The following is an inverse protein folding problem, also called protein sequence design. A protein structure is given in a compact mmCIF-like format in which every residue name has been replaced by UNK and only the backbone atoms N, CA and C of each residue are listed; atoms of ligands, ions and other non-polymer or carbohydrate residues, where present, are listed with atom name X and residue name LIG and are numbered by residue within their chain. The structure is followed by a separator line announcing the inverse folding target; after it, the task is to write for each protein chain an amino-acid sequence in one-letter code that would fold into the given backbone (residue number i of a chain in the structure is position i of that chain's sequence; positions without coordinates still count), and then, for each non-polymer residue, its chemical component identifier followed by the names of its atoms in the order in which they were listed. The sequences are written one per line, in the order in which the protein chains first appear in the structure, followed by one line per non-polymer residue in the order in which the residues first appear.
data_IF_201809664627
#
_entry.id   IF_201809664627
#
_cell.length_a   1.000
_cell.length_b   1.000
_cell.length_c   1.000
_cell.angle_alpha   90.00
_cell.angle_beta   90.00
_cell.angle_gamma   90.00
#
_symmetry.space_group_name_H-M   'P 1'
#
loop_
_entity.id
_entity.type
_entity.pdbx_description
1 polymer ?
#
# COMPACT_ATOMS: atom_id res chain seq x y z
N UNK A 1 -27.33 -12.24 17.18
CA UNK A 1 -27.30 -11.50 18.16
C UNK A 1 -26.99 -10.15 17.82
N UNK A 2 -28.29 -9.08 18.62
CA UNK A 2 -28.21 -8.19 18.51
C UNK A 2 -27.30 -7.58 19.10
N UNK A 3 -26.74 -6.24 18.47
CA UNK A 3 -26.38 -4.98 19.27
C UNK A 3 -27.14 -3.93 19.68
N UNK A 4 -27.18 -3.66 21.16
CA UNK A 4 -27.66 -3.28 21.84
C UNK A 4 -26.39 -1.73 21.77
N UNK A 5 -26.58 -0.91 21.60
CA UNK A 5 -26.53 0.62 21.95
C UNK A 5 -26.14 1.02 23.32
N UNK A 6 -25.12 0.88 24.22
CA UNK A 6 -25.11 1.65 25.48
C UNK A 6 -24.65 3.11 25.44
N UNK A 7 -25.85 3.83 25.39
CA UNK A 7 -25.84 5.19 25.76
C UNK A 7 -24.56 5.85 27.02
N UNK A 8 -23.58 6.49 26.66
CA UNK A 8 -23.06 7.12 28.03
C UNK A 8 -23.50 8.15 28.48
N UNK A 9 -23.96 8.23 29.86
CA UNK A 9 -25.07 9.05 30.80
C UNK A 9 -23.78 10.24 30.39
N UNK A 10 -24.27 11.80 30.61
CA UNK A 10 -23.33 13.04 30.47
C UNK A 10 -23.27 12.99 32.34
N UNK A 11 -21.90 13.00 32.19
CA UNK A 11 -21.39 13.56 33.54
C UNK A 11 -21.69 15.21 34.05
N UNK A 12 -22.40 15.49 34.21
CA UNK A 12 -22.28 17.03 34.93
C UNK A 12 -21.31 17.09 36.13
N UNK A 13 -20.15 17.88 36.04
CA UNK A 13 -19.60 18.37 36.65
C UNK A 13 -19.82 19.96 37.27
N UNK A 14 -20.68 19.74 38.38
CA UNK A 14 -20.70 20.99 39.27
C UNK A 14 -19.70 21.49 40.36
N UNK A 15 -18.86 22.47 39.37
CA UNK A 15 -17.88 23.26 40.18
C UNK A 15 -18.72 24.12 40.90
N UNK A 16 -18.73 23.98 42.64
CA UNK A 16 -18.98 25.55 43.16
C UNK A 16 -18.01 26.25 43.76
N UNK A 17 -18.02 27.39 43.64
CA UNK A 17 -16.55 28.19 43.73
C UNK A 17 -17.27 29.14 44.98
N UNK A 18 -16.71 28.68 46.14
CA UNK A 18 -16.69 29.37 47.26
C UNK A 18 -15.90 30.88 47.24
N UNK A 19 -16.94 32.14 47.38
CA UNK A 19 -16.50 33.54 47.24
C UNK A 19 -15.50 33.92 48.57
N UNK A 20 -14.20 33.27 48.09
CA UNK A 20 -13.00 34.41 49.17
C UNK A 20 -13.12 35.47 48.56
N UNK A 21 -13.40 36.70 49.41
CA UNK A 21 -13.54 37.95 49.10
C UNK A 21 -11.91 38.43 49.39
N UNK A 22 -10.77 39.10 48.58
CA UNK A 22 -9.78 39.92 48.52
C UNK A 22 -9.57 40.84 47.39
N UNK A 23 -9.85 41.85 47.44
CA UNK A 23 -9.47 42.99 46.87
C UNK A 23 -8.34 43.12 45.84
N UNK A 24 -8.54 43.43 44.44
CA UNK A 24 -7.36 43.51 43.77
C UNK A 24 -7.46 42.43 42.82
N UNK A 25 -7.76 42.80 40.77
CA UNK A 25 -7.32 41.80 40.09
C UNK A 25 -8.18 40.68 40.32
N UNK A 26 -9.26 40.73 39.80
CA UNK A 26 -10.47 39.42 39.41
C UNK A 26 -10.13 39.17 37.61
N UNK A 27 -9.59 40.34 36.91
CA UNK A 27 -9.59 40.21 35.05
C UNK A 27 -8.22 39.71 34.90
N UNK A 28 -7.35 39.56 36.36
CA UNK A 28 -5.59 38.71 35.58
C UNK A 28 -5.99 37.39 36.24
N UNK A 29 -6.72 37.33 37.24
CA UNK A 29 -7.15 35.94 37.88
C UNK A 29 -7.95 35.26 36.90
N UNK A 30 -9.10 35.78 36.07
CA UNK A 30 -9.47 35.31 35.27
C UNK A 30 -8.27 34.85 33.76
N UNK A 31 -7.67 35.51 33.19
CA UNK A 31 -7.20 35.31 32.25
C UNK A 31 -6.29 34.33 32.46
N UNK A 32 -5.14 34.15 33.67
CA UNK A 32 -4.54 33.18 34.11
C UNK A 32 -5.46 32.15 34.20
N UNK A 33 -6.33 31.69 34.82
CA UNK A 33 -7.22 30.26 34.49
C UNK A 33 -7.60 30.10 33.09
N UNK A 34 -7.94 30.85 32.49
CA UNK A 34 -8.34 30.68 30.57
C UNK A 34 -7.00 30.27 30.10
N UNK A 35 -5.66 30.54 30.25
CA UNK A 35 -4.59 30.36 30.05
C UNK A 35 -4.11 29.13 29.98
N UNK A 36 -4.57 28.48 31.48
CA UNK A 36 -4.12 27.41 31.90
C UNK A 36 -5.04 25.98 31.14
N UNK A 37 -6.34 26.15 31.33
CA UNK A 37 -7.42 25.66 30.23
C UNK A 37 -6.71 25.78 29.19
N UNK A 38 -6.95 26.76 28.71
CA UNK A 38 -6.52 26.20 26.80
C UNK A 38 -5.01 25.82 26.93
N UNK A 39 -4.31 25.61 27.64
CA UNK A 39 -3.40 24.93 27.56
C UNK A 39 -3.03 23.26 27.84
N UNK A 40 -3.78 23.28 29.00
CA UNK A 40 -4.38 21.79 29.41
C UNK A 40 -5.17 21.39 28.12
N UNK A 41 -5.97 22.12 27.35
CA UNK A 41 -6.45 21.67 26.43
C UNK A 41 -5.98 21.16 24.83
N UNK A 42 -4.76 21.92 24.93
CA UNK A 42 -3.84 21.55 23.45
C UNK A 42 -3.11 20.51 24.02
N UNK A 43 -2.40 20.10 25.81
CA UNK A 43 -1.59 19.34 26.11
C UNK A 43 -2.59 17.48 26.19
N UNK A 44 -4.26 17.93 26.09
CA UNK A 44 -5.02 16.69 26.01
C UNK A 44 -5.18 16.52 24.72
N UNK A 45 -5.14 17.11 24.25
CA UNK A 45 -5.12 16.86 22.45
C UNK A 45 -3.66 16.05 21.62
N UNK A 46 -2.67 16.84 22.15
CA UNK A 46 -1.72 15.92 21.98
C UNK A 46 -1.31 14.68 22.84
N UNK A 47 -2.42 14.18 23.52
CA UNK A 47 -2.34 13.32 24.48
C UNK A 47 -2.94 11.98 24.43
N UNK A 48 -4.19 12.28 23.28
CA UNK A 48 -5.02 11.06 22.68
C UNK A 48 -4.81 10.49 21.37
N UNK A 49 -3.72 10.73 20.62
CA UNK A 49 -3.38 9.78 20.17
C UNK A 49 -2.56 8.59 20.65
N UNK A 50 -3.81 7.63 20.97
CA UNK A 50 -3.55 6.40 21.67
C UNK A 50 -2.55 5.45 20.27
N UNK A 51 -1.33 5.60 20.31
CA UNK A 51 -0.39 5.29 19.59
C UNK A 51 -1.16 3.24 19.99
N UNK A 52 -1.51 2.72 19.13
CA UNK A 52 -1.62 1.42 19.58
C UNK A 52 -0.04 0.60 18.97
N UNK A 53 1.02 0.58 20.06
CA UNK A 53 1.98 -0.03 20.01
C UNK A 53 0.90 -1.76 20.14
N UNK A 54 1.15 -2.00 18.61
CA UNK A 54 1.08 -2.90 18.23
C UNK A 54 2.56 -3.78 18.09
N UNK A 55 2.71 -4.41 19.12
CA UNK A 55 3.84 -5.55 18.93
C UNK A 55 4.22 -6.21 17.75
N UNK A 56 4.03 -5.59 17.43
CA UNK A 56 4.46 -6.12 15.39
C UNK A 56 5.98 -7.01 16.00
N UNK A 57 6.09 -7.94 15.61
CA UNK A 57 7.86 -7.87 15.56
C UNK A 57 8.08 -8.29 13.67
N UNK A 58 8.70 -7.05 13.17
CA UNK A 58 9.50 -6.96 12.32
C UNK A 58 10.44 -8.21 11.85
N UNK A 59 10.82 -8.40 10.60
CA UNK A 59 11.22 -9.60 10.63
C UNK A 59 13.32 -9.39 10.90
N UNK A 60 13.97 -10.22 10.68
CA UNK A 60 15.56 -10.06 10.99
C UNK A 60 16.28 -9.47 9.75
N UNK A 61 15.07 -9.59 8.71
CA UNK A 61 15.73 -9.31 7.08
C UNK A 61 15.85 -7.98 6.95
N UNK A 62 14.36 -7.48 7.42
CA UNK A 62 14.35 -5.74 7.64
C UNK A 62 15.31 -5.08 8.11
N UNK A 63 15.63 -5.50 9.65
CA UNK A 63 17.01 -5.02 10.29
C UNK A 63 18.17 -5.17 9.84
N UNK A 64 18.58 -6.05 9.29
CA UNK A 64 19.54 -6.48 8.29
C UNK A 64 19.98 -5.16 7.34
N UNK A 65 18.68 -5.29 6.12
CA UNK A 65 18.79 -4.57 5.04
C UNK A 65 18.86 -2.89 5.89
N UNK A 66 18.09 -2.79 6.86
CA UNK A 66 18.87 -1.14 7.36
C UNK A 66 19.69 -1.00 7.47
N UNK A 67 20.37 -1.79 8.46
CA UNK A 67 22.00 -1.88 8.89
C UNK A 67 23.00 -1.72 7.64
N UNK A 68 22.67 -2.96 6.39
CA UNK A 68 23.32 -3.21 5.88
C UNK A 68 23.30 -1.87 4.16
N UNK A 69 22.15 -1.45 4.02
CA UNK A 69 21.26 -1.03 2.34
C UNK A 69 20.57 0.07 2.55
N UNK A 70 20.56 1.11 3.63
CA UNK A 70 20.06 2.19 4.31
C UNK A 70 19.86 3.48 3.52
N UNK A 71 21.22 3.19 2.86
CA UNK A 71 21.27 3.99 1.54
C UNK A 71 20.76 4.26 -0.09
N UNK A 72 21.09 2.87 -0.35
CA UNK A 72 21.26 2.21 -1.38
C UNK A 72 19.08 2.39 -1.22
N UNK A 73 18.36 2.26 -0.01
CA UNK A 73 16.76 1.63 -0.17
C UNK A 73 16.20 3.59 0.07
N UNK A 74 16.87 4.11 0.84
CA UNK A 74 16.63 5.82 0.89
C UNK A 74 16.48 6.59 -0.57
N UNK A 75 17.46 5.81 -1.43
CA UNK A 75 17.63 6.47 -2.99
C UNK A 75 16.29 6.13 -3.93
N UNK A 76 16.13 4.29 -3.44
CA UNK A 76 15.08 4.22 -4.65
C UNK A 76 13.75 4.35 -3.82
N UNK A 77 13.79 5.00 -2.08
CA UNK A 77 12.16 5.29 -1.78
C UNK A 77 11.79 6.97 -2.01
N UNK A 78 13.24 7.67 -2.30
CA UNK A 78 13.29 9.01 -3.51
C UNK A 78 12.65 8.95 -4.59
N UNK A 79 12.70 7.99 -5.35
CA UNK A 79 12.94 8.15 -6.93
C UNK A 79 11.26 7.51 -7.17
N UNK A 80 10.66 6.88 -5.62
CA UNK A 80 8.95 6.32 -5.76
C UNK A 80 8.39 7.04 -5.28
N UNK A 81 6.66 6.81 -5.63
CA UNK A 81 5.84 7.49 -5.08
C UNK A 81 5.04 8.49 -5.46
N UNK A 82 5.74 9.09 -7.08
CA UNK A 82 5.61 9.79 -8.03
C UNK A 82 4.48 9.61 -8.79
N UNK A 83 3.56 11.01 -9.24
CA UNK A 83 2.40 10.54 -10.02
C UNK A 83 3.02 10.03 -11.46
N UNK A 84 3.85 10.16 -11.63
CA UNK A 84 4.80 9.53 -12.87
C UNK A 84 4.71 8.43 -12.95
N UNK A 85 5.04 7.34 -11.64
CA UNK A 85 5.78 6.04 -11.65
C UNK A 85 3.82 5.25 -11.95
N UNK A 86 4.10 3.77 -12.01
CA UNK A 86 3.78 2.64 -12.29
C UNK A 86 2.91 2.54 -11.16
N UNK A 87 1.85 1.75 -11.21
CA UNK A 87 1.02 0.80 -9.84
C UNK A 87 1.72 -0.48 -10.41
N UNK A 88 2.18 -1.19 -9.26
CA UNK A 88 2.77 -2.55 -9.41
C UNK A 88 2.34 -3.47 -8.29
N UNK A 89 2.32 -4.04 -9.03
CA UNK A 89 1.65 -5.65 -8.49
C UNK A 89 2.64 -6.75 -8.35
N UNK A 90 2.79 -6.93 -6.91
CA UNK A 90 3.55 -8.50 -6.93
C UNK A 90 2.65 -9.29 -5.93
N UNK A 91 2.93 -10.71 -6.02
CA UNK A 91 2.46 -11.94 -4.73
C UNK A 91 2.23 -13.15 -6.32
N UNK A 92 1.38 -13.78 -6.35
CA UNK A 92 0.78 -14.72 -6.36
C UNK A 92 0.39 -14.40 -8.19
N UNK A 93 1.38 -15.47 -9.38
CA UNK A 93 1.30 -14.77 -10.69
C UNK A 93 -0.15 -14.98 -11.30
N UNK A 94 -0.90 -15.63 -10.71
CA UNK A 94 -2.44 -15.61 -10.71
C UNK A 94 -2.98 -14.46 -10.53
N UNK A 95 -2.75 -14.26 -9.63
CA UNK A 95 -3.72 -12.99 -8.54
C UNK A 95 -3.14 -11.89 -9.52
N UNK A 96 -1.99 -11.72 -9.16
CA UNK A 96 -1.30 -10.56 -10.18
C UNK A 96 -1.89 -9.95 -12.10
N UNK A 97 -2.08 -11.07 -12.43
CA UNK A 97 -2.70 -11.06 -14.07
C UNK A 97 -3.90 -10.98 -14.12
N UNK A 98 -5.00 -11.22 -13.02
CA UNK A 98 -6.25 -11.40 -12.77
C UNK A 98 -6.80 -9.66 -12.01
N UNK A 99 -5.92 -9.31 -11.34
CA UNK A 99 -5.80 -7.75 -10.82
C UNK A 99 -5.19 -7.35 -11.98
N UNK A 100 -3.99 -7.02 -13.00
CA UNK A 100 -4.23 -6.29 -13.86
C UNK A 100 -5.13 -6.54 -15.22
N UNK A 101 -5.44 -7.63 -15.28
CA UNK A 101 -6.63 -7.38 -16.25
C UNK A 101 -7.90 -7.04 -16.30
N UNK A 102 -7.81 -6.74 -14.53
CA UNK A 102 -9.84 -6.09 -13.94
C UNK A 102 -9.36 -4.67 -14.07
N UNK A 103 -7.86 -4.03 -13.62
CA UNK A 103 -7.57 -3.19 -13.73
C UNK A 103 -7.46 -1.93 -15.18
N UNK A 104 -6.88 -2.73 -16.22
CA UNK A 104 -7.29 -2.68 -17.61
C UNK A 104 -8.13 -2.36 -17.91
N UNK A 105 -9.46 -2.67 -17.52
CA UNK A 105 -10.90 -2.63 -18.28
C UNK A 105 -11.90 -2.26 -17.38
N UNK A 106 -11.56 -1.99 -16.03
CA UNK A 106 -12.68 -1.91 -15.44
C UNK A 106 -13.44 -0.25 -15.72
N UNK A 107 -14.29 -0.02 -14.80
CA UNK A 107 -15.05 0.88 -14.88
C UNK A 107 -16.06 1.35 -14.05
N UNK A 108 -15.21 1.24 -12.96
CA UNK A 108 -16.52 1.31 -11.96
C UNK A 108 -16.96 2.63 -11.27
N UNK A 109 -15.78 3.60 -11.39
CA UNK A 109 -15.79 4.96 -11.15
C UNK A 109 -15.60 6.16 -12.37
N UNK A 110 -16.76 7.12 -12.02
CA UNK A 110 -16.58 8.30 -12.61
C UNK A 110 -14.98 8.55 -12.72
N UNK A 111 -14.33 9.12 -13.82
CA UNK A 111 -12.96 9.64 -14.00
C UNK A 111 -13.03 11.00 -13.19
N UNK A 112 -14.02 11.84 -13.52
CA UNK A 112 -14.11 13.19 -12.80
C UNK A 112 -14.36 13.68 -11.25
N UNK A 113 -15.55 12.85 -10.85
CA UNK A 113 -15.55 12.94 -9.62
C UNK A 113 -15.48 11.88 -8.15
N UNK A 114 -15.15 10.95 -8.74
CA UNK A 114 -15.31 9.49 -8.10
C UNK A 114 -16.47 8.98 -7.60
N UNK A 115 -17.55 9.08 -8.45
CA UNK A 115 -18.29 8.84 -7.68
C UNK A 115 -18.62 6.98 -8.51
N UNK A 116 -18.93 5.94 -7.46
CA UNK A 116 -19.03 4.93 -7.99
C UNK A 116 -20.41 4.21 -9.06
N UNK A 117 -20.14 5.03 -10.39
CA UNK A 117 -20.77 4.67 -11.44
C UNK A 117 -19.88 4.84 -12.56
N UNK A 118 -19.60 3.88 -13.38
CA UNK A 118 -18.83 3.97 -14.73
C UNK A 118 -19.04 5.06 -15.79
N UNK A 119 -17.99 5.93 -16.02
CA UNK A 119 -17.79 6.89 -17.53
C UNK A 119 -17.55 6.79 -18.63
N UNK A 120 -17.79 5.43 -19.08
CA UNK A 120 -17.32 4.67 -20.06
C UNK A 120 -15.51 4.32 -20.55
N UNK A 121 -14.83 5.23 -19.32
CA UNK A 121 -13.22 5.23 -19.75
C UNK A 121 -12.76 3.82 -18.86
N UNK A 122 -11.67 3.33 -18.40
CA UNK A 122 -11.12 2.52 -17.48
C UNK A 122 -10.40 3.66 -16.46
N UNK A 123 -11.00 2.94 -15.34
CA UNK A 123 -10.99 3.58 -14.19
C UNK A 123 -9.31 3.84 -13.72
N UNK A 124 -8.58 3.56 -14.14
CA UNK A 124 -6.58 3.39 -14.78
C UNK A 124 -6.38 4.21 -15.76
N UNK A 125 -7.26 5.16 -16.57
CA UNK A 125 -6.77 5.65 -17.88
C UNK A 125 -5.62 6.55 -17.82
N UNK A 126 -4.68 6.33 -18.33
CA UNK A 126 -3.21 6.92 -18.71
C UNK A 126 -2.16 6.34 -17.51
N UNK A 127 -3.12 5.07 -16.66
CA UNK A 127 -1.86 4.50 -16.18
C UNK A 127 -1.11 3.35 -16.65
N UNK A 128 0.23 3.20 -16.18
CA UNK A 128 0.57 1.76 -15.99
C UNK A 128 0.79 1.02 -15.14
N UNK A 129 0.38 -0.29 -15.20
CA UNK A 129 0.04 -1.33 -14.79
C UNK A 129 1.16 -2.20 -15.03
N UNK A 130 2.44 -2.61 -13.68
CA UNK A 130 3.09 -3.44 -13.42
C UNK A 130 3.08 -4.60 -13.06
N UNK A 131 3.04 -6.03 -13.34
CA UNK A 131 3.12 -7.39 -13.18
C UNK A 131 4.25 -7.77 -12.86
N UNK A 132 4.66 -7.88 -11.54
CA UNK A 132 5.87 -8.39 -11.29
C UNK A 132 5.68 -10.17 -11.04
N UNK A 133 5.92 -10.94 -11.74
CA UNK A 133 5.74 -12.58 -11.66
C UNK A 133 6.52 -13.36 -10.89
N UNK A 134 6.64 -13.83 -9.93
CA UNK A 134 7.09 -14.59 -9.19
C UNK A 134 7.16 -15.86 -9.40
N UNK A 135 8.11 -16.78 -10.45
CA UNK A 135 7.42 -17.82 -10.59
C UNK A 135 8.05 -19.51 -10.15
N UNK A 136 9.39 -18.58 -9.53
CA UNK A 136 10.80 -19.69 -8.65
C UNK A 136 9.89 -20.47 -7.73
N UNK A 137 8.78 -19.46 -7.10
CA UNK A 137 8.47 -19.83 -5.75
C UNK A 137 7.07 -20.44 -6.05
N UNK A 138 6.38 -20.41 -7.30
CA UNK A 138 5.40 -21.07 -7.41
C UNK A 138 4.79 -22.86 -6.93
N UNK A 139 5.91 -22.90 -6.64
CA UNK A 139 5.86 -24.42 -5.55
C UNK A 139 5.31 -24.38 -4.39
N UNK A 140 4.12 -24.07 -4.37
CA UNK A 140 3.45 -24.02 -3.01
C UNK A 140 4.12 -23.29 -1.85
N UNK A 141 3.25 -21.86 -1.54
CA UNK A 141 3.58 -21.61 -0.55
C UNK A 141 3.02 -22.19 0.99
N UNK A 142 2.38 -23.34 0.43
CA UNK A 142 2.18 -24.81 1.28
C UNK A 142 3.64 -25.27 1.88
N UNK A 143 5.10 -25.32 1.20
CA UNK A 143 6.01 -25.96 1.80
C UNK A 143 7.04 -24.62 2.00
N UNK A 144 6.54 -23.92 1.96
CA UNK A 144 7.24 -22.71 2.44
C UNK A 144 6.97 -22.25 4.16
N UNK A 145 8.29 -22.21 4.82
CA UNK A 145 7.59 -21.48 6.28
C UNK A 145 7.07 -19.99 6.72
N UNK A 146 6.41 -20.00 7.44
CA UNK A 146 6.21 -18.21 7.28
C UNK A 146 6.98 -17.30 7.00
N UNK A 147 8.81 -17.40 7.39
CA UNK A 147 9.22 -16.19 7.58
C UNK A 147 9.97 -16.07 5.99
N UNK A 148 10.10 -17.44 4.98
CA UNK A 148 10.28 -17.43 3.80
C UNK A 148 9.53 -16.92 3.09
N UNK A 149 8.05 -17.10 3.47
CA UNK A 149 7.00 -15.95 2.75
C UNK A 149 7.04 -14.51 2.92
N UNK A 150 7.34 -14.32 4.68
CA UNK A 150 7.33 -12.76 4.78
C UNK A 150 9.18 -11.77 4.24
N UNK A 151 10.09 -12.66 4.18
CA UNK A 151 11.04 -12.35 3.50
C UNK A 151 10.98 -12.52 2.24
N UNK A 152 10.17 -13.14 1.19
CA UNK A 152 9.49 -13.08 -0.12
C UNK A 152 8.77 -11.78 -0.89
N UNK A 153 8.00 -11.43 0.34
CA UNK A 153 7.13 -10.09 0.08
C UNK A 153 7.88 -8.97 0.23
N UNK A 154 9.07 -8.92 1.13
CA UNK A 154 9.89 -7.46 1.50
C UNK A 154 10.71 -7.79 0.11
N UNK A 155 11.20 -8.83 -0.36
CA UNK A 155 12.49 -8.58 -1.34
C UNK A 155 11.77 -8.55 -3.04
N UNK A 156 10.58 -8.81 -3.12
CA UNK A 156 9.26 -8.23 -4.55
C UNK A 156 8.79 -6.79 -4.05
N UNK A 157 9.08 -6.66 -2.89
CA UNK A 157 8.27 -4.89 -2.77
C UNK A 157 9.28 -4.14 -2.45
N UNK A 158 10.74 -4.08 -2.69
CA UNK A 158 11.82 -3.72 -3.29
C UNK A 158 12.27 -3.45 -4.69
N UNK A 159 12.18 -5.23 -5.31
CA UNK A 159 12.08 -4.96 -6.51
C UNK A 159 11.28 -4.38 -7.12
N UNK A 160 10.09 -4.09 -6.54
CA UNK A 160 8.53 -3.14 -7.22
C UNK A 160 9.70 -1.53 -7.11
N UNK A 161 10.38 -1.47 -5.92
CA UNK A 161 10.85 0.48 -5.58
C UNK A 161 12.22 0.52 -7.11
N UNK A 162 12.60 -0.69 -7.34
CA UNK A 162 13.67 -0.56 -8.67
C UNK A 162 13.39 -0.91 -9.89
N UNK A 163 12.14 -0.55 -10.40
CA UNK A 163 11.34 -1.03 -11.59
C UNK A 163 11.70 0.39 -12.50
N UNK A 164 12.42 0.39 -13.78
CA UNK A 164 12.97 1.87 -14.24
C UNK A 164 11.81 2.76 -14.43
N UNK A 165 10.20 2.43 -14.80
CA UNK A 165 9.24 3.21 -14.14
C UNK A 165 8.78 4.32 -13.00
N UNK A 166 9.68 3.61 -12.05
CA UNK A 166 9.43 4.05 -10.70
C UNK A 166 8.42 3.38 -10.53
N UNK A 167 7.90 2.76 -8.83
CA UNK A 167 6.95 2.58 -8.18
C UNK A 167 5.95 3.84 -7.48
N UNK A 168 4.58 4.19 -8.03
CA UNK A 168 4.18 4.94 -7.73
C UNK A 168 2.95 4.43 -6.63
N UNK A 169 2.45 3.24 -6.74
CA UNK A 169 1.34 2.25 -5.80
C UNK A 169 2.13 0.91 -5.71
N UNK A 170 1.93 0.62 -4.63
CA UNK A 170 2.44 -1.07 -4.60
C UNK A 170 0.77 -1.79 -4.02
N UNK A 171 0.63 -3.17 -4.94
CA UNK A 171 -0.21 -3.84 -4.63
C UNK A 171 0.36 -5.29 -4.13
N UNK A 172 0.10 -5.59 -3.02
CA UNK A 172 0.36 -7.03 -2.76
C UNK A 172 -1.10 -8.35 -3.17
N UNK A 173 -0.74 -8.47 -4.27
CA UNK A 173 -2.20 -9.30 -4.54
C UNK A 173 -2.42 -10.89 -4.13
N UNK A 174 -2.18 -11.11 -2.90
CA UNK A 174 -2.37 -12.26 -2.13
C UNK A 174 -2.52 -12.23 -0.91
N UNK A 175 -3.84 -12.90 -0.39
CA UNK A 175 -4.58 -12.44 0.70
C UNK A 175 -3.66 -13.39 1.71
N UNK A 176 -2.78 -14.65 1.32
CA UNK A 176 -2.15 -15.22 2.10
C UNK A 176 -0.48 -14.53 2.43
N UNK A 177 -0.13 -13.60 1.48
CA UNK A 177 1.45 -12.86 1.28
C UNK A 177 0.61 -11.54 1.63
N UNK A 178 -0.58 -11.19 1.98
CA UNK A 178 -0.52 -9.99 3.16
C UNK A 178 -0.75 -10.38 4.21
N UNK A 179 -1.46 -11.47 4.51
CA UNK A 179 -1.35 -11.51 5.93
C UNK A 179 0.11 -12.40 6.65
N UNK A 180 0.71 -12.44 5.39
CA UNK A 180 2.53 -12.46 6.63
C UNK A 180 3.47 -11.51 6.40
N UNK A 181 3.59 -10.95 5.22
CA UNK A 181 4.56 -9.60 4.88
C UNK A 181 4.22 -8.72 4.71
N UNK A 182 2.72 -8.14 4.78
CA UNK A 182 1.83 -7.00 4.44
C UNK A 182 2.60 -5.64 5.15
N UNK A 183 2.44 -6.32 6.81
CA UNK A 183 3.21 -5.11 8.04
C UNK A 183 4.74 -5.17 7.74
N UNK A 184 5.36 -6.37 7.82
CA UNK A 184 6.88 -5.91 7.49
C UNK A 184 6.83 -4.91 6.32
N UNK A 185 6.75 -4.93 5.28
CA UNK A 185 6.59 -3.82 4.19
C UNK A 185 6.08 -2.31 4.50
N UNK A 186 5.22 -2.26 4.79
CA UNK A 186 4.98 -0.98 5.73
C UNK A 186 5.59 -0.67 6.50
N UNK A 187 6.22 -1.41 7.86
CA UNK A 187 7.33 -0.94 8.55
C UNK A 187 8.51 -0.77 7.83
N UNK A 188 9.23 -1.63 7.20
CA UNK A 188 10.35 -0.98 6.25
C UNK A 188 9.91 0.17 5.56
N UNK A 189 8.97 0.38 4.84
CA UNK A 189 9.06 1.97 3.73
C UNK A 189 8.69 2.78 4.76
N UNK A 190 8.14 2.76 5.91
CA UNK A 190 8.02 3.92 7.02
C UNK A 190 9.56 4.17 7.51
N UNK A 191 10.35 3.14 8.17
CA UNK A 191 11.76 3.52 8.47
C UNK A 191 12.39 4.11 7.43
N UNK A 192 12.43 3.79 6.26
CA UNK A 192 13.12 4.17 5.07
C UNK A 192 12.38 5.62 4.70
N UNK A 193 11.52 6.15 4.44
CA UNK A 193 10.69 7.06 4.60
C UNK A 193 10.24 6.93 2.54
N UNK A 194 9.66 6.05 2.57
CA UNK A 194 9.19 5.78 1.41
C UNK A 194 7.52 6.16 1.72
N UNK A 195 7.25 6.91 0.28
CA UNK A 195 5.87 7.25 0.33
C UNK A 195 4.89 6.52 -0.58
N UNK A 196 5.50 5.79 -0.97
CA UNK A 196 4.90 4.69 -1.88
C UNK A 196 3.52 3.91 -1.05
N UNK A 197 2.52 4.59 -0.97
CA UNK A 197 1.12 3.61 -0.97
C UNK A 197 1.39 1.97 -1.00
N UNK A 198 1.09 1.41 0.17
CA UNK A 198 1.32 -0.53 0.06
C UNK A 198 -0.31 -0.59 0.39
N UNK A 199 -0.94 -1.29 -0.48
CA UNK A 199 -2.25 -1.53 -0.76
C UNK A 199 -1.73 -3.40 -0.58
N UNK A 200 -2.87 -3.65 0.57
CA UNK A 200 -3.29 -5.12 0.71
C UNK A 200 -3.67 -5.90 1.74
N UNK A 201 -4.72 -6.84 1.86
CA UNK A 201 -5.31 -6.81 2.59
C UNK A 201 -5.95 -8.54 2.77
N UNK A 202 -5.45 -9.26 3.97
CA UNK A 202 -5.69 -10.65 3.92
C UNK A 202 -7.26 -11.47 3.89
N UNK A 203 -8.04 -10.09 3.52
CA UNK A 203 -9.89 -10.31 2.76
C UNK A 203 -10.01 -10.64 1.32
N UNK A 204 -10.56 -11.87 1.27
CA UNK A 204 -10.60 -12.37 -0.48
C UNK A 204 -11.68 -11.78 -0.89
N UNK A 205 -12.57 -10.73 0.04
CA UNK A 205 -13.86 -10.34 -0.80
C UNK A 205 -13.09 -8.15 -0.85
N UNK A 206 -12.11 -8.61 -0.06
CA UNK A 206 -11.03 -6.82 -0.63
C UNK A 206 -11.30 -6.83 -2.12
N UNK A 207 -11.54 -5.66 -2.42
CA UNK A 207 -11.36 -5.19 -3.95
C UNK A 207 -10.02 -3.87 -3.90
N UNK A 208 -9.17 -4.71 -3.91
CA UNK A 208 -7.43 -4.07 -3.94
C UNK A 208 -7.71 -3.16 -5.52
N UNK A 209 -8.49 -3.28 -6.39
CA UNK A 209 -8.30 -2.19 -7.47
C UNK A 209 -8.90 -0.82 -6.81
N UNK A 210 -10.58 -1.29 -6.33
CA UNK A 210 -11.45 -0.21 -5.85
C UNK A 210 -10.42 0.34 -4.55
N UNK A 211 -9.31 0.24 -3.92
CA UNK A 211 -9.03 0.69 -3.00
C UNK A 211 -7.51 1.02 -3.57
N UNK A 212 -6.97 0.84 -4.41
CA UNK A 212 -6.43 1.51 -5.19
C UNK A 212 -6.81 2.96 -6.18
N UNK A 213 -7.57 2.64 -6.85
CA UNK A 213 -8.69 3.98 -7.24
C UNK A 213 -8.99 5.08 -6.21
N UNK A 214 -9.27 4.57 -5.40
CA UNK A 214 -9.89 5.84 -4.05
C UNK A 214 -8.40 6.33 -3.45
N UNK A 215 -7.59 5.12 -3.10
CA UNK A 215 -6.39 6.00 -2.44
C UNK A 215 -5.25 6.79 -3.50
N UNK A 216 -5.68 6.37 -4.72
CA UNK A 216 -4.68 7.92 -5.53
C UNK A 216 -5.57 8.62 -6.10
N UNK A 217 -6.96 8.88 -5.78
CA UNK A 217 -8.08 9.77 -6.32
C UNK A 217 -7.53 11.41 -4.50
N UNK A 218 -7.28 10.18 -3.48
CA UNK A 218 -6.99 10.78 -2.22
C UNK A 218 -6.07 11.43 -2.32
N UNK A 219 -4.93 11.64 -2.76
CA UNK A 219 -3.76 12.14 -3.16
C UNK A 219 -3.27 12.45 -4.34
N UNK A 220 -4.52 12.73 -5.14
CA UNK A 220 -4.40 13.17 -6.63
C UNK A 220 -3.05 12.74 -7.35
N UNK A 221 -2.70 11.47 -7.15
CA UNK A 221 -1.82 10.64 -8.02
C UNK A 221 -2.03 10.32 -9.31
N UNK A 222 -3.41 10.32 -10.07
CA UNK A 222 -3.87 10.08 -11.29
C UNK A 222 -2.76 10.70 -12.59
N UNK A 223 -2.18 10.31 -13.34
CA UNK A 223 -1.77 10.59 -14.97
C UNK A 223 -2.51 12.01 -15.14
N UNK A 224 -2.40 12.92 -15.71
CA UNK A 224 -3.12 13.40 -16.58
C UNK A 224 -3.00 13.24 -17.69
N UNK A 225 -2.55 12.28 -18.27
CA UNK A 225 -2.86 11.62 -19.54
C UNK A 225 -4.25 11.11 -19.89
N UNK A 226 -4.53 11.33 -21.30
CA UNK A 226 -5.82 10.68 -21.65
C UNK A 226 -5.57 9.95 -22.74
N UNK A 227 -5.11 8.09 -22.13
CA UNK A 227 -5.22 6.90 -23.01
C UNK A 227 -5.95 5.82 -22.18
N UNK A 228 -5.91 5.07 -22.63
CA UNK A 228 -5.71 3.64 -22.06
C UNK A 228 -5.01 3.27 -21.80
N UNK A 229 -4.74 2.19 -20.21
CA UNK A 229 -4.04 2.29 -19.51
C UNK A 229 -3.26 1.31 -20.22
N UNK A 230 -2.23 1.09 -19.98
CA UNK A 230 -0.70 0.32 -20.25
C UNK A 230 -0.74 -0.82 -19.21
N UNK A 231 -0.15 -1.58 -19.97
CA UNK A 231 -0.09 -3.22 -19.30
C UNK A 231 2.05 -3.44 -19.06
N UNK A 232 2.17 -3.96 -18.21
CA UNK A 232 4.08 -4.42 -18.35
C UNK A 232 4.26 -5.57 -17.84
N UNK A 233 4.93 -6.35 -18.07
CA UNK A 233 5.37 -7.37 -17.07
C UNK A 233 6.34 -7.65 -16.43
N UNK A 234 7.03 -8.01 -16.00
CA UNK A 234 8.46 -8.52 -15.27
C UNK A 234 8.43 -9.74 -14.49
N UNK A 235 9.29 -10.63 -14.56
CA UNK A 235 9.59 -11.71 -13.79
C UNK A 235 10.67 -11.67 -12.62
N UNK A 236 10.03 -12.12 -11.47
CA UNK A 236 11.21 -12.30 -10.36
C UNK A 236 12.09 -13.84 -10.98
N UNK A 237 13.71 -13.03 -10.58
CA UNK A 237 14.28 -14.56 -11.08
C UNK A 237 15.62 -14.54 -10.01
N UNK A 238 15.84 -15.57 -9.39
CA UNK A 238 16.77 -15.74 -8.19
C UNK A 238 18.18 -15.57 -8.47
N UNK A 239 18.84 -14.29 -7.89
CA UNK A 239 20.05 -13.95 -8.29
C UNK A 239 21.20 -15.10 -8.22
N UNK A 240 22.52 -14.89 -8.77
CA UNK A 240 23.22 -15.53 -8.96
C UNK A 240 24.33 -15.53 -7.66
N UNK A 241 24.22 -14.41 -6.77
CA UNK A 241 24.43 -14.03 -5.40
C UNK A 241 24.10 -13.42 -4.11
N UNK A 242 23.80 -14.33 -3.23
CA UNK A 242 23.01 -13.60 -1.90
C UNK A 242 21.46 -13.59 -1.86
N UNK A 243 20.98 -14.11 -2.41
CA UNK A 243 19.03 -14.08 -1.85
C UNK A 243 18.55 -13.20 -2.34
N UNK A 244 19.13 -12.24 -3.38
CA UNK A 244 18.80 -11.42 -3.75
C UNK A 244 17.58 -11.33 -5.68
N UNK A 245 16.45 -11.25 -5.39
CA UNK A 245 15.74 -11.26 -6.82
C UNK A 245 15.63 -10.10 -7.39
N UNK A 246 16.75 -10.93 -8.63
CA UNK A 246 16.49 -10.12 -10.02
C UNK A 246 14.85 -9.95 -10.50
N UNK A 247 14.95 -8.63 -11.04
CA UNK A 247 13.64 -8.55 -11.66
C UNK A 247 14.26 -7.99 -12.96
N UNK A 248 13.77 -8.91 -14.32
CA UNK A 248 13.87 -8.97 -15.83
C UNK A 248 12.33 -8.96 -16.01
N UNK A 249 12.43 -8.36 -17.62
CA UNK A 249 11.15 -8.11 -18.64
C UNK A 249 11.28 -9.36 -18.97
N UNK A 250 9.50 -10.00 -18.46
CA UNK A 250 8.77 -11.71 -19.12
C UNK A 250 9.22 -12.17 -20.04
N UNK A 251 9.72 -13.49 -20.02
CA UNK A 251 10.21 -14.50 -20.94
C UNK A 251 8.92 -15.08 -20.77
N UNK A 252 8.01 -15.66 -21.87
CA UNK A 252 7.25 -16.58 -21.73
C UNK A 252 7.87 -17.97 -22.04
N UNK A 253 8.77 -17.95 -22.14
CA UNK A 253 9.59 -19.31 -22.00
C UNK A 253 10.38 -20.01 -20.45
N UNK A 254 10.26 -19.36 -19.88
CA UNK A 254 10.69 -19.22 -18.26
C UNK A 254 9.63 -20.11 -17.70
N UNK A 255 8.38 -19.28 -18.17
CA UNK A 255 7.09 -19.54 -17.21
C UNK A 255 7.10 -21.19 -16.79
N UNK A 256 7.01 -21.67 -15.93
CA UNK A 256 7.09 -23.18 -15.65
C UNK A 256 5.96 -23.73 -16.16
N UNK A 257 6.11 -25.18 -16.63
CA UNK A 257 5.21 -25.88 -17.73
C UNK A 257 3.50 -26.34 -16.40
N UNK A 258 3.99 -26.18 -15.10
CA UNK A 258 3.29 -26.73 -14.30
C UNK A 258 2.09 -24.94 -13.99
N UNK A 259 2.34 -24.13 -14.64
CA UNK A 259 1.08 -23.11 -14.57
C UNK A 259 0.19 -23.19 -15.58
N UNK A 260 -0.48 -23.94 -15.13
CA UNK A 260 -2.16 -24.25 -15.60
C UNK A 260 -2.89 -23.52 -17.17
N UNK A 261 -2.70 -21.86 -16.61
CA UNK A 261 -3.18 -21.24 -17.38
C UNK A 261 -2.14 -19.96 -18.21
N UNK A 262 -2.08 -19.92 -19.26
CA UNK A 262 -0.90 -19.24 -20.12
C UNK A 262 -1.17 -17.88 -19.44
N UNK A 263 -0.59 -17.24 -19.29
CA UNK A 263 -0.58 -15.35 -19.24
C UNK A 263 -1.83 -14.87 -20.34
N UNK A 264 -1.81 -15.09 -21.60
CA UNK A 264 -3.13 -14.77 -22.28
C UNK A 264 -4.20 -14.95 -22.17
N UNK A 265 -4.09 -16.08 -21.40
CA UNK A 265 -5.86 -17.15 -20.74
C UNK A 265 -6.13 -16.34 -19.79
N UNK A 266 -5.18 -15.76 -18.84
CA UNK A 266 -5.84 -15.20 -17.41
C UNK A 266 -5.83 -13.54 -17.37
N UNK A 267 -5.49 -13.04 -18.63
CA UNK A 267 -5.01 -11.69 -18.88
C UNK A 267 -5.08 -11.32 -19.81
N UNK A 268 -6.04 -11.51 -20.82
CA UNK A 268 -5.46 -11.20 -22.18
C UNK A 268 -5.49 -9.74 -22.88
N UNK A 269 -5.90 -9.07 -22.01
CA UNK A 269 -5.92 -7.31 -22.68
C UNK A 269 -4.45 -6.60 -22.18
N UNK A 270 -4.18 -7.43 -20.88
CA UNK A 270 -3.11 -7.45 -19.95
C UNK A 270 -1.80 -7.84 -21.05
N UNK A 271 -1.65 -9.27 -21.34
CA UNK A 271 -1.24 -9.25 -22.10
C UNK A 271 -1.03 -8.89 -23.70
N UNK A 272 -1.91 -8.77 -24.48
CA UNK A 272 -2.33 -7.12 -25.71
C UNK A 272 -1.28 -6.52 -25.49
N UNK A 273 -1.71 -5.64 -24.54
CA UNK A 273 -0.70 -4.76 -24.13
C UNK A 273 0.83 -4.40 -24.03
N UNK A 274 1.08 -5.91 -23.39
CA UNK A 274 2.88 -5.83 -23.18
C UNK A 274 3.03 -6.41 -24.57
N UNK A 275 2.61 -7.04 -25.36
CA UNK A 275 2.79 -8.05 -26.67
C UNK A 275 3.40 -6.18 -27.56
N UNK A 276 2.14 -5.67 -27.38
CA UNK A 276 2.23 -4.62 -28.56
C UNK A 276 3.20 -3.92 -28.23
N UNK A 277 3.23 -3.23 -27.13
CA UNK A 277 4.45 -2.46 -26.02
C UNK A 277 5.72 -2.84 -26.57
N UNK A 278 6.09 -4.20 -26.60
CA UNK A 278 7.18 -4.55 -27.40
C UNK A 278 8.06 -4.55 -28.10
N UNK A 279 6.94 -4.84 -29.33
CA UNK A 279 7.48 -4.52 -30.48
C UNK A 279 7.78 -3.41 -31.43
N UNK A 280 8.17 -2.30 -30.33
CA UNK A 280 9.12 -0.80 -30.83
C UNK A 280 9.96 -0.56 -29.96
#
# INVERSE_FOLDING_TARGET
MQFECVQVRRFEIKIVVSELSLGYNLLTVKKLLTCIVIAASVLLAFGCARRVESSYKTIALVNSLLTDSLSRLRFLAESSGKPSGAIVLIGEPASCLRLSEKMMVGDEFDNIDARNVGDGLPDFAGETIVSILDFADSSTLSVKNQTECREAVVRQSLAALAIPVGCKVLIICSCELSSLGGEDVVDLFGRIGCEVPVIYSSDSTFSLSKACFLKMRERNMFTHNISYPTAKLFMSVAGSLNSESVVVPFVDSLVPASFPDTVGVLAPNTYYSYVVQNQH
#
